data_IF_247391377679
#
_entry.id   IF_247391377679
#
_cell.length_a   1.000
_cell.length_b   1.000
_cell.length_c   1.000
_cell.angle_alpha   90.00
_cell.angle_beta   90.00
_cell.angle_gamma   90.00
#
_symmetry.space_group_name_H-M   'P 1'
#
loop_
_entity.id
_entity.type
_entity.pdbx_description
1 polymer ?
#
# COMPACT_ATOMS: atom_id res chain seq x y z
N UNK A 1 -39.36 3.19 -52.13
CA UNK A 1 -38.58 4.02 -51.30
C UNK A 1 -37.18 3.27 -51.09
N UNK A 2 -36.68 3.70 -52.18
CA UNK A 2 -34.62 3.64 -52.12
C UNK A 2 -34.31 4.19 -50.78
N UNK A 3 -34.10 3.31 -50.12
CA UNK A 3 -32.87 3.89 -49.03
C UNK A 3 -31.67 4.39 -49.32
N UNK A 4 -31.13 5.84 -48.96
CA UNK A 4 -29.78 6.29 -49.14
C UNK A 4 -28.95 5.46 -48.13
N UNK A 5 -28.05 5.27 -48.34
CA UNK A 5 -27.13 4.46 -47.85
C UNK A 5 -26.11 5.70 -46.35
N UNK A 6 -26.26 5.27 -45.34
CA UNK A 6 -25.76 6.09 -44.16
C UNK A 6 -24.35 5.93 -44.75
N UNK A 7 -23.96 7.70 -44.90
CA UNK A 7 -21.99 7.50 -44.92
C UNK A 7 -21.71 7.22 -42.91
N UNK A 8 -20.66 6.18 -43.08
CA UNK A 8 -20.30 5.98 -41.35
C UNK A 8 -19.20 7.17 -41.45
N UNK A 9 -19.27 7.70 -40.39
CA UNK A 9 -18.70 8.80 -39.73
C UNK A 9 -16.98 8.49 -39.52
N UNK A 10 -16.89 6.74 -39.74
CA UNK A 10 -15.73 6.22 -39.35
C UNK A 10 -14.43 6.90 -40.35
N UNK A 11 -14.78 7.40 -41.70
CA UNK A 11 -13.24 7.83 -42.48
C UNK A 11 -12.60 8.73 -42.03
N UNK A 12 -13.12 9.95 -41.04
CA UNK A 12 -12.47 10.59 -40.46
C UNK A 12 -11.58 10.56 -39.27
N UNK A 13 -11.97 9.50 -38.45
CA UNK A 13 -11.22 9.51 -37.31
C UNK A 13 -10.26 8.41 -37.16
N UNK A 14 -9.87 7.58 -38.12
CA UNK A 14 -8.53 6.92 -38.73
C UNK A 14 -7.29 7.18 -38.62
N UNK A 15 -7.20 8.71 -39.23
CA UNK A 15 -5.86 10.00 -39.61
C UNK A 15 -5.54 10.64 -38.76
N UNK A 16 -6.77 11.00 -37.79
CA UNK A 16 -6.67 11.48 -36.51
C UNK A 16 -6.04 10.27 -35.25
N UNK A 17 -6.54 9.60 -35.67
CA UNK A 17 -5.83 8.41 -34.47
C UNK A 17 -4.01 8.08 -34.46
N UNK A 18 -4.08 8.19 -35.86
CA UNK A 18 -2.79 7.87 -36.39
C UNK A 18 -1.55 8.99 -35.83
N UNK A 19 -1.94 10.26 -36.34
CA UNK A 19 -1.75 11.55 -35.71
C UNK A 19 -1.07 11.27 -34.28
N UNK A 20 -2.18 11.25 -33.45
CA UNK A 20 -2.15 10.77 -32.43
C UNK A 20 -0.70 9.80 -31.55
N UNK A 21 -0.95 8.70 -32.01
CA UNK A 21 0.10 8.11 -31.90
C UNK A 21 1.43 7.84 -32.32
N UNK A 22 1.20 8.48 -33.59
CA UNK A 22 2.73 9.24 -33.99
C UNK A 22 3.34 10.18 -33.04
N UNK A 23 2.77 10.92 -32.63
CA UNK A 23 2.92 12.14 -31.55
C UNK A 23 3.72 11.30 -30.63
N UNK A 24 2.72 10.22 -30.11
CA UNK A 24 2.84 9.77 -29.13
C UNK A 24 4.37 8.86 -28.85
N UNK A 25 4.69 7.75 -29.79
CA UNK A 25 5.50 7.57 -30.20
C UNK A 25 7.03 8.15 -30.42
N UNK A 26 6.75 9.88 -30.64
CA UNK A 26 8.34 10.04 -30.80
C UNK A 26 8.90 10.57 -29.14
N UNK A 27 7.71 10.93 -28.39
CA UNK A 27 7.55 10.96 -27.22
C UNK A 27 8.03 9.99 -25.75
N UNK A 28 7.92 9.11 -26.48
CA UNK A 28 8.61 7.92 -25.90
C UNK A 28 9.39 7.49 -26.20
N UNK A 29 10.19 7.76 -27.33
CA UNK A 29 11.67 7.58 -28.27
C UNK A 29 12.45 8.44 -27.49
N UNK A 30 12.16 9.94 -27.12
CA UNK A 30 13.34 11.11 -26.81
C UNK A 30 14.08 10.72 -25.38
N UNK A 31 13.81 9.53 -24.65
CA UNK A 31 14.31 9.46 -23.36
C UNK A 31 15.35 8.09 -23.93
N UNK A 32 15.39 7.25 -24.85
CA UNK A 32 15.87 6.24 -25.18
C UNK A 32 17.23 6.92 -26.26
N UNK A 33 16.79 7.99 -27.14
CA UNK A 33 18.22 9.04 -28.07
C UNK A 33 18.99 10.08 -27.40
N UNK A 34 18.47 9.97 -26.09
CA UNK A 34 19.27 10.72 -25.47
C UNK A 34 20.80 10.12 -24.31
N UNK A 35 20.90 9.21 -24.80
CA UNK A 35 22.30 8.16 -23.90
C UNK A 35 23.37 8.99 -25.10
N UNK A 36 23.76 10.48 -24.28
CA UNK A 36 25.45 10.71 -24.54
C UNK A 36 26.18 9.16 -24.57
N UNK A 37 26.96 9.64 -26.20
CA UNK A 37 27.97 8.62 -26.27
C UNK A 37 29.28 8.95 -26.08
N UNK A 38 29.85 7.71 -25.45
CA UNK A 38 31.18 8.19 -24.65
C UNK A 38 32.61 8.41 -25.48
N UNK A 39 32.24 9.61 -26.35
CA UNK A 39 33.19 10.08 -27.34
C UNK A 39 34.59 10.84 -27.15
N UNK A 40 35.85 10.70 -26.94
CA UNK A 40 37.30 10.88 -26.64
C UNK A 40 37.16 12.56 -27.78
N UNK A 41 37.98 13.60 -27.50
CA UNK A 41 37.87 14.16 -28.04
C UNK A 41 37.80 16.13 -27.34
N UNK A 42 39.37 16.94 -27.48
CA UNK A 42 39.51 18.16 -26.33
C UNK A 42 39.73 19.69 -27.12
N UNK A 43 39.81 20.25 -26.81
CA UNK A 43 39.29 21.38 -25.86
C UNK A 43 39.01 22.51 -25.95
N UNK A 44 37.83 23.07 -25.93
CA UNK A 44 37.49 24.63 -26.15
C UNK A 44 36.27 25.14 -25.74
N UNK A 45 36.65 25.42 -24.23
CA UNK A 45 35.34 26.11 -23.94
C UNK A 45 35.57 26.99 -22.47
N UNK A 46 35.78 28.33 -22.08
CA UNK A 46 35.42 29.03 -21.27
C UNK A 46 35.37 28.15 -19.83
N UNK A 47 35.79 29.35 -19.12
CA UNK A 47 36.54 28.84 -17.55
C UNK A 47 34.94 28.87 -16.42
N UNK A 48 34.55 28.15 -16.24
CA UNK A 48 33.57 27.76 -15.27
C UNK A 48 34.09 28.06 -14.12
N UNK A 49 33.36 29.32 -13.64
CA UNK A 49 33.62 29.93 -12.18
C UNK A 49 32.53 28.60 -11.08
N UNK A 50 33.91 27.17 -10.88
CA UNK A 50 33.07 26.68 -10.02
C UNK A 50 33.05 27.49 -8.69
N UNK A 51 32.00 27.56 -8.26
CA UNK A 51 31.97 27.77 -6.80
C UNK A 51 32.58 26.71 -6.06
N UNK A 52 33.44 27.03 -5.14
CA UNK A 52 34.03 25.97 -4.62
C UNK A 52 33.66 25.87 -2.62
N UNK A 53 31.90 26.27 -3.05
CA UNK A 53 31.49 25.91 -1.53
C UNK A 53 30.85 24.58 -1.20
N UNK A 54 30.50 23.62 -2.03
CA UNK A 54 29.90 22.81 -1.59
C UNK A 54 30.51 21.60 -2.05
N UNK A 55 31.69 21.08 -0.98
CA UNK A 55 32.18 19.88 -0.53
C UNK A 55 31.84 18.90 0.26
N UNK A 56 31.60 20.06 1.54
CA UNK A 56 31.14 19.15 2.76
C UNK A 56 29.90 18.92 2.98
N UNK A 57 28.81 19.30 2.44
CA UNK A 57 27.72 19.12 2.81
C UNK A 57 27.17 17.72 1.74
N UNK A 58 27.70 17.36 1.13
CA UNK A 58 27.76 16.47 -0.17
C UNK A 58 28.14 15.23 0.54
N UNK A 59 29.07 15.20 1.38
CA UNK A 59 29.49 14.11 2.00
C UNK A 59 28.90 13.81 2.96
N UNK A 60 28.34 14.87 4.13
CA UNK A 60 27.56 14.67 5.21
C UNK A 60 26.05 14.17 4.53
N UNK A 61 25.45 14.86 3.85
CA UNK A 61 24.73 13.80 3.27
C UNK A 61 24.49 12.08 2.65
N UNK A 62 25.48 11.95 2.03
CA UNK A 62 26.00 10.67 2.30
C UNK A 62 26.24 9.95 2.92
N UNK A 63 26.33 10.46 4.60
CA UNK A 63 26.81 9.76 5.46
C UNK A 63 25.52 9.41 6.27
N UNK A 64 24.75 10.63 6.49
CA UNK A 64 23.35 10.15 6.37
C UNK A 64 22.83 9.23 5.84
N UNK A 65 22.94 9.15 4.59
CA UNK A 65 21.79 8.18 3.96
C UNK A 65 22.31 6.87 4.49
N UNK A 66 23.53 6.88 3.98
CA UNK A 66 24.36 5.30 4.80
C UNK A 66 23.60 4.96 6.30
N UNK A 67 23.29 6.25 7.36
CA UNK A 67 22.71 5.77 8.50
C UNK A 67 21.75 5.32 8.54
N UNK A 68 21.19 6.53 7.52
CA UNK A 68 19.51 5.92 7.53
C UNK A 68 19.37 4.68 6.36
N UNK A 69 19.85 4.33 5.59
CA UNK A 69 19.88 2.78 5.11
C UNK A 69 19.95 1.67 5.68
N UNK A 70 21.14 1.67 7.00
CA UNK A 70 21.58 0.94 7.73
C UNK A 70 20.20 0.59 8.45
N UNK A 71 19.72 1.95 9.20
CA UNK A 71 18.59 1.83 10.56
C UNK A 71 17.40 1.36 9.47
N UNK A 72 16.80 1.55 8.24
CA UNK A 72 16.37 0.79 7.91
C UNK A 72 16.01 -0.47 7.45
N UNK A 73 16.88 -1.50 6.95
CA UNK A 73 17.56 -2.59 7.10
C UNK A 73 17.53 -3.07 8.55
N UNK A 74 18.04 -2.68 9.72
CA UNK A 74 17.65 -3.03 10.69
C UNK A 74 16.38 -3.47 11.07
N UNK A 75 15.29 -1.96 11.22
CA UNK A 75 14.02 -2.16 11.26
C UNK A 75 13.49 -3.00 10.44
N UNK A 76 13.73 -2.98 9.45
CA UNK A 76 13.02 -4.77 8.08
C UNK A 76 13.65 -6.18 8.50
N UNK A 77 14.79 -5.79 9.16
CA UNK A 77 15.35 -7.62 9.92
C UNK A 77 14.20 -8.04 10.74
N UNK A 78 14.08 -6.75 11.76
CA UNK A 78 13.62 -6.86 13.08
C UNK A 78 11.44 -7.03 12.89
N UNK A 79 11.22 -6.60 11.69
CA UNK A 79 10.02 -6.85 11.08
C UNK A 79 9.64 -8.32 10.50
N UNK A 80 10.43 -8.32 9.43
CA UNK A 80 10.64 -9.52 9.24
C UNK A 80 10.54 -10.84 10.28
N UNK A 81 11.46 -10.91 11.45
CA UNK A 81 10.90 -11.83 12.43
C UNK A 81 9.93 -11.51 13.20
N UNK A 82 9.32 -10.60 13.34
CA UNK A 82 8.08 -10.51 13.65
C UNK A 82 6.41 -10.78 12.87
N UNK A 83 7.06 -11.06 11.76
CA UNK A 83 6.08 -11.49 11.03
C UNK A 83 6.09 -13.33 10.95
N UNK A 84 7.42 -13.71 10.99
CA UNK A 84 7.38 -15.34 10.64
C UNK A 84 7.01 -16.24 12.42
N UNK A 85 6.84 -14.99 12.91
CA UNK A 85 6.19 -15.56 14.93
C UNK A 85 4.85 -15.12 14.96
N UNK A 86 4.16 -14.52 14.17
CA UNK A 86 2.77 -13.73 14.24
C UNK A 86 1.67 -14.79 13.09
N UNK A 87 1.16 -15.28 13.70
CA UNK A 87 -0.44 -15.92 13.04
C UNK A 87 -1.51 -14.91 12.88
N UNK A 88 -1.42 -13.73 11.68
CA UNK A 88 -2.40 -12.78 11.67
C UNK A 88 -3.56 -13.23 11.15
N UNK A 89 -4.75 -12.44 12.11
CA UNK A 89 -6.09 -13.05 11.82
C UNK A 89 -7.04 -11.75 11.78
N UNK A 90 -7.31 -11.58 10.69
CA UNK A 90 -8.86 -10.54 10.45
C UNK A 90 -10.03 -10.53 10.97
N UNK A 91 -10.31 -9.47 11.46
CA UNK A 91 -11.71 -9.50 12.00
C UNK A 91 -12.30 -7.99 10.95
N UNK A 92 -13.36 -8.27 10.85
CA UNK A 92 -14.12 -7.14 10.21
C UNK A 92 -15.23 -6.67 10.88
N UNK A 93 -15.45 -5.11 10.73
CA UNK A 93 -16.12 -4.38 11.53
C UNK A 93 -17.30 -4.05 10.48
N UNK A 94 -18.34 -4.57 10.17
CA UNK A 94 -19.62 -4.21 9.06
C UNK A 94 -20.12 -3.02 9.42
N UNK A 95 -20.50 -2.29 8.04
CA UNK A 95 -20.51 -0.99 7.97
C UNK A 95 -22.04 -0.84 7.79
N UNK A 96 -22.74 -1.38 7.99
CA UNK A 96 -24.03 -1.57 8.19
C UNK A 96 -24.66 -0.88 10.12
N UNK A 97 -23.76 -2.09 10.70
CA UNK A 97 -24.67 -2.15 12.16
C UNK A 97 -23.23 -2.32 13.19
N UNK A 98 -21.79 -1.88 12.44
CA UNK A 98 -20.75 -2.01 13.52
C UNK A 98 -20.73 -3.11 14.02
N UNK A 99 -21.47 -4.34 13.86
CA UNK A 99 -20.67 -5.94 14.12
C UNK A 99 -19.95 -6.59 13.69
N UNK A 100 -19.13 -7.32 14.47
CA UNK A 100 -17.89 -8.03 14.13
C UNK A 100 -17.69 -9.39 13.82
N UNK A 101 -16.75 -9.53 12.94
CA UNK A 101 -17.44 -10.50 11.86
C UNK A 101 -15.83 -11.23 11.52
N UNK A 102 -15.66 -12.48 11.96
CA UNK A 102 -14.62 -13.23 11.96
C UNK A 102 -14.93 -13.62 10.49
N UNK A 103 -13.66 -14.34 9.77
CA UNK A 103 -13.43 -14.78 8.23
C UNK A 103 -12.59 -15.47 8.16
N UNK A 104 -13.14 -17.22 8.18
CA UNK A 104 -12.36 -18.17 8.24
C UNK A 104 -12.17 -18.42 6.69
N UNK A 105 -10.89 -18.44 6.24
CA UNK A 105 -10.06 -18.44 5.22
C UNK A 105 -10.27 -20.09 4.72
N UNK A 106 -10.09 -21.04 5.66
CA UNK A 106 -10.21 -22.39 5.24
C UNK A 106 -11.59 -22.78 5.10
N UNK A 107 -12.65 -22.09 5.69
CA UNK A 107 -14.00 -22.66 5.79
C UNK A 107 -14.71 -21.95 5.26
N UNK A 108 -14.91 -20.94 4.52
CA UNK A 108 -15.74 -20.50 3.79
C UNK A 108 -17.10 -19.47 4.63
N UNK A 109 -17.01 -19.64 6.03
CA UNK A 109 -17.78 -18.93 7.25
C UNK A 109 -17.44 -17.79 7.30
N UNK A 110 -18.35 -16.84 7.45
CA UNK A 110 -18.41 -15.64 8.36
C UNK A 110 -19.10 -15.77 9.80
N UNK A 111 -18.14 -15.53 10.68
CA UNK A 111 -18.68 -15.63 11.82
C UNK A 111 -18.67 -14.91 12.67
N UNK A 112 -20.21 -14.02 12.64
CA UNK A 112 -20.21 -13.28 13.80
C UNK A 112 -19.88 -12.91 15.11
N UNK A 113 -19.28 -12.33 15.88
CA UNK A 113 -19.05 -11.66 17.18
C UNK A 113 -19.55 -11.18 18.06
N UNK A 114 -20.92 -11.75 18.80
CA UNK A 114 -21.62 -10.88 19.19
C UNK A 114 -21.66 -10.52 21.11
N UNK A 115 -20.79 -11.44 21.61
CA UNK A 115 -20.28 -10.93 22.96
C UNK A 115 -18.81 -11.60 23.50
N UNK A 116 -18.62 -11.54 24.26
CA UNK A 116 -16.74 -11.41 24.97
C UNK A 116 -16.65 -13.48 24.53
N UNK A 117 -18.16 -14.20 24.64
CA UNK A 117 -17.50 -15.38 24.84
C UNK A 117 -17.56 -16.02 23.57
N UNK A 118 -17.90 -15.37 22.87
CA UNK A 118 -17.77 -15.68 21.26
C UNK A 118 -16.46 -15.52 20.72
N UNK A 119 -15.44 -14.21 21.26
CA UNK A 119 -14.67 -13.58 20.99
C UNK A 119 -13.64 -15.13 21.50
N UNK A 120 -13.59 -15.21 22.91
CA UNK A 120 -12.79 -16.11 24.24
C UNK A 120 -13.00 -17.25 22.97
N UNK A 121 -13.88 -17.70 22.92
CA UNK A 121 -13.66 -19.05 21.84
C UNK A 121 -13.16 -18.96 20.63
N UNK A 122 -13.06 -18.24 19.98
CA UNK A 122 -12.68 -17.68 18.68
C UNK A 122 -11.20 -17.50 18.69
N UNK A 123 -10.68 -16.90 19.91
CA UNK A 123 -9.17 -16.70 20.50
C UNK A 123 -8.32 -18.03 20.83
N UNK A 124 -9.56 -18.84 21.58
CA UNK A 124 -8.97 -20.24 22.16
C UNK A 124 -8.60 -20.89 20.88
N UNK A 125 -10.08 -20.85 19.74
CA UNK A 125 -9.64 -21.59 18.38
C UNK A 125 -8.16 -21.62 17.98
N UNK A 126 -7.90 -20.21 17.83
CA UNK A 126 -7.15 -19.72 16.84
C UNK A 126 -5.96 -19.75 17.56
N UNK A 127 -5.62 -19.80 19.21
CA UNK A 127 -4.39 -20.22 19.31
C UNK A 127 -4.16 -21.69 19.11
N UNK A 128 -4.84 -22.51 19.12
CA UNK A 128 -4.56 -23.93 19.26
C UNK A 128 -4.43 -24.28 17.82
N UNK A 129 -4.80 -23.31 17.01
CA UNK A 129 -4.34 -23.85 15.46
C UNK A 129 -3.18 -23.14 15.11
N UNK A 130 -2.82 -21.71 15.76
CA UNK A 130 -1.42 -21.24 15.49
C UNK A 130 -0.18 -22.17 16.09
N UNK A 131 -0.62 -22.85 16.76
CA UNK A 131 0.79 -23.53 17.45
C UNK A 131 1.79 -23.44 18.24
N UNK A 132 2.82 -22.79 17.32
CA UNK A 132 4.01 -22.18 17.88
C UNK A 132 4.15 -20.68 17.66
N UNK A 133 3.29 -20.37 17.08
CA UNK A 133 3.00 -18.68 16.41
C UNK A 133 2.13 -18.26 16.90
N UNK A 134 2.16 -16.78 17.80
CA UNK A 134 1.60 -16.32 18.32
C UNK A 134 0.02 -15.17 17.52
N UNK A 135 -0.61 -15.57 18.22
CA UNK A 135 -2.23 -15.22 17.11
C UNK A 135 -2.31 -14.04 17.31
N UNK A 136 -2.16 -12.74 16.22
CA UNK A 136 -2.45 -11.78 16.57
C UNK A 136 -3.61 -11.14 15.41
N UNK A 137 -4.38 -9.92 16.09
CA UNK A 137 -6.13 -10.38 15.79
C UNK A 137 -5.83 -8.49 15.07
N UNK A 138 -6.08 -8.42 13.16
CA UNK A 138 -6.40 -7.48 13.22
C UNK A 138 -7.70 -7.23 12.88
N UNK A 139 -8.32 -5.82 13.67
CA UNK A 139 -9.59 -5.70 13.58
C UNK A 139 -9.81 -4.36 12.62
N UNK A 140 -10.56 -4.70 11.62
CA UNK A 140 -10.38 -4.12 10.34
C UNK A 140 -11.86 -3.01 10.41
N UNK A 141 -11.40 -1.76 10.33
CA UNK A 141 -12.69 -0.38 10.12
C UNK A 141 -13.76 -0.77 9.03
N UNK A 142 -14.66 -0.24 8.47
CA UNK A 142 -15.39 -0.35 7.24
C UNK A 142 -14.23 0.06 6.39
N UNK A 143 -13.98 -0.18 4.97
CA UNK A 143 -13.33 0.75 3.83
C UNK A 143 -14.32 1.32 3.28
N UNK A 144 -15.60 1.30 3.68
CA UNK A 144 -16.48 2.72 2.68
C UNK A 144 -16.73 3.64 3.90
N UNK A 145 -16.68 4.50 4.07
CA UNK A 145 -17.23 6.06 4.70
C UNK A 145 -18.17 5.36 5.80
N UNK A 146 -18.49 5.19 6.64
CA UNK A 146 -19.45 5.03 7.49
C UNK A 146 -19.65 5.71 8.69
N UNK A 147 -20.58 5.84 9.28
CA UNK A 147 -21.00 6.31 10.80
C UNK A 147 -20.41 5.31 12.05
N UNK A 148 -20.07 3.56 11.76
CA UNK A 148 -19.43 3.00 12.42
C UNK A 148 -17.69 2.44 12.19
N UNK A 149 -17.39 1.51 13.01
CA UNK A 149 -17.72 1.60 14.33
C UNK A 149 -18.18 3.11 15.37
N UNK A 150 -18.82 2.85 16.60
CA UNK A 150 -19.21 3.66 17.14
C UNK A 150 -18.18 3.86 18.44
N UNK A 151 -17.55 4.68 19.03
CA UNK A 151 -16.67 4.42 20.43
C UNK A 151 -16.96 3.61 21.01
N UNK A 152 -17.90 3.27 22.01
CA UNK A 152 -18.37 2.92 22.64
C UNK A 152 -18.44 1.20 21.68
N UNK A 153 -18.64 0.79 20.77
CA UNK A 153 -18.18 -0.63 19.89
C UNK A 153 -16.93 -0.72 20.39
N UNK A 154 -15.71 0.58 19.65
CA UNK A 154 -14.38 -0.05 19.79
C UNK A 154 -13.79 -0.60 21.24
N UNK A 155 -14.55 0.08 21.93
CA UNK A 155 -14.16 0.02 23.73
C UNK A 155 -14.54 -1.50 23.95
N UNK A 156 -15.77 -1.62 23.35
CA UNK A 156 -16.26 -2.99 23.70
C UNK A 156 -15.33 -3.89 23.13
N UNK A 157 -14.88 -4.22 21.75
CA UNK A 157 -13.95 -5.05 20.92
C UNK A 157 -12.70 -4.52 21.68
N UNK A 158 -11.89 -3.52 22.31
CA UNK A 158 -10.93 -3.83 23.17
C UNK A 158 -10.88 -4.71 24.04
N UNK A 159 -12.26 -4.82 24.65
CA UNK A 159 -12.14 -5.24 25.87
C UNK A 159 -12.21 -6.79 25.80
N UNK A 160 -13.32 -7.16 24.78
CA UNK A 160 -13.06 -8.57 24.18
C UNK A 160 -11.78 -9.03 23.36
N UNK A 161 -10.66 -8.42 22.96
CA UNK A 161 -9.25 -8.64 22.96
C UNK A 161 -8.22 -8.49 23.35
N UNK A 162 -8.81 -7.99 25.15
CA UNK A 162 -7.38 -7.57 26.18
C UNK A 162 -6.56 -8.60 26.29
N UNK A 163 -6.70 -9.58 26.49
CA UNK A 163 -5.79 -11.03 26.51
C UNK A 163 -5.02 -11.22 25.49
N UNK A 164 -5.32 -10.91 24.16
CA UNK A 164 -4.52 -10.79 23.17
C UNK A 164 -3.65 -9.99 22.64
N UNK A 165 -2.72 -10.04 21.30
CA UNK A 165 -1.82 -8.90 20.72
C UNK A 165 -3.19 -8.71 19.75
N UNK A 166 -3.32 -7.47 19.61
CA UNK A 166 -4.49 -6.96 19.00
C UNK A 166 -4.31 -5.71 18.40
N UNK A 167 -4.59 -5.28 16.84
CA UNK A 167 -4.31 -3.65 16.36
C UNK A 167 -5.96 -3.85 15.57
N UNK A 168 -6.28 -2.10 15.42
CA UNK A 168 -7.49 -1.61 15.05
C UNK A 168 -6.55 -0.82 13.36
N UNK A 169 -6.80 -1.42 12.11
CA UNK A 169 -6.81 -0.37 11.35
C UNK A 169 -8.08 0.43 10.83
N UNK A 170 -7.62 1.71 11.20
CA UNK A 170 -8.49 2.58 10.45
C UNK A 170 -8.17 3.25 9.49
N UNK A 171 -8.67 3.50 7.93
CA UNK A 171 -8.55 4.01 7.04
C UNK A 171 -8.58 5.53 7.06
N UNK A 172 -9.32 5.79 7.83
CA UNK A 172 -10.01 7.04 7.59
C UNK A 172 -9.13 7.92 8.98
N UNK A 173 -8.38 7.73 9.95
CA UNK A 173 -7.75 8.91 10.47
C UNK A 173 -5.51 8.33 10.35
N UNK A 174 -5.66 9.86 9.11
CA UNK A 174 -4.43 9.80 9.17
C UNK A 174 -2.94 9.77 10.38
N UNK A 175 -3.88 10.13 11.62
CA UNK A 175 -2.85 10.06 12.87
C UNK A 175 -3.08 8.65 13.18
N UNK A 176 -1.97 7.31 13.04
CA UNK A 176 -1.78 5.97 13.17
C UNK A 176 -1.98 5.70 14.40
N UNK A 177 -2.41 4.09 14.69
CA UNK A 177 -2.58 3.11 15.67
C UNK A 177 -2.65 3.62 17.29
#
# INVERSE_FOLDING_TARGET
MIQKPRRSVTRFFIPLIDVLILLFCIFLLMPFVSKPDDGKGPPDAVPAVRDPSMPDDVEKLQQELAIAKRRIEELKKQRANLGDHLSVRTVEIAKDSGKLFYFDADGGGRLELKDQADAQRLINQQRARAGAKEAFFLILYPRELSGFPLKEQVETYRRWFHDVPHGFDNPWNPAGP
#
